data_IF_968294263201
#
_entry.id   IF_968294263201
#
_cell.length_a   1.000
_cell.length_b   1.000
_cell.length_c   1.000
_cell.angle_alpha   90.00
_cell.angle_beta   90.00
_cell.angle_gamma   90.00
#
_symmetry.space_group_name_H-M   'P 1'
#
loop_
_entity.id
_entity.type
_entity.pdbx_description
1 polymer ?
#
# COMPACT_ATOMS: atom_id res chain seq x y z
N UNK A 1 -12.03 -7.75 -13.46
CA UNK A 1 -12.35 -7.45 -12.44
C UNK A 1 -11.11 -8.05 -11.18
N UNK A 2 -10.22 -7.33 -10.60
CA UNK A 2 -9.84 -7.71 -9.76
C UNK A 2 -9.84 -7.48 -8.29
N UNK A 3 -10.00 -7.65 -7.07
CA UNK A 3 -9.94 -6.80 -5.93
C UNK A 3 -8.99 -7.42 -4.82
N UNK A 4 -7.37 -6.79 -4.83
CA UNK A 4 -6.53 -7.14 -3.96
C UNK A 4 -6.28 -6.82 -2.73
N UNK A 5 -5.69 -7.25 -1.31
CA UNK A 5 -5.12 -6.64 -0.16
C UNK A 5 -4.31 -6.15 -0.43
N UNK A 6 -3.57 -5.01 0.59
CA UNK A 6 -2.07 -5.03 1.02
C UNK A 6 -2.41 -4.54 2.40
N UNK A 7 -1.44 -5.42 2.84
CA UNK A 7 -1.29 -5.28 4.58
C UNK A 7 -0.16 -4.28 4.64
N UNK A 8 -0.78 -3.39 5.67
CA UNK A 8 0.41 -2.44 6.36
C UNK A 8 0.72 -2.35 7.39
N UNK A 9 0.53 -3.91 8.09
CA UNK A 9 0.92 -4.27 9.82
C UNK A 9 2.06 -3.87 9.87
N UNK A 10 3.21 -4.11 9.47
CA UNK A 10 4.52 -4.55 9.62
C UNK A 10 4.75 -2.89 9.42
N UNK A 11 4.44 -2.08 8.58
CA UNK A 11 4.89 -0.41 8.25
C UNK A 11 4.24 0.24 9.13
N UNK A 12 2.82 0.49 9.08
CA UNK A 12 1.82 1.42 9.81
C UNK A 12 1.15 0.74 10.97
N UNK A 13 1.21 -0.08 11.23
CA UNK A 13 1.00 -1.01 12.58
C UNK A 13 2.37 -0.81 13.19
N UNK A 14 3.78 -0.53 12.76
CA UNK A 14 4.71 -0.45 13.33
C UNK A 14 4.61 0.22 14.27
N UNK A 15 3.95 1.43 14.29
CA UNK A 15 4.41 2.52 15.43
C UNK A 15 3.63 2.35 16.84
N UNK A 16 3.03 1.18 16.57
CA UNK A 16 2.35 0.44 18.38
C UNK A 16 3.29 -0.69 18.90
N UNK A 17 4.20 -1.34 17.67
CA UNK A 17 5.67 -2.15 18.26
C UNK A 17 6.44 -1.19 18.83
N UNK A 18 7.07 -2.14 19.86
CA UNK A 18 8.37 -1.84 20.08
C UNK A 18 9.63 -1.74 19.13
N UNK A 19 9.93 -0.24 18.73
CA UNK A 19 11.37 -0.69 17.52
C UNK A 19 12.44 -1.88 17.58
N UNK A 20 12.30 -1.92 18.90
CA UNK A 20 13.41 -3.34 19.21
C UNK A 20 12.47 -4.84 18.81
N UNK A 21 11.44 -4.88 17.85
CA UNK A 21 10.61 -6.16 18.06
C UNK A 21 11.53 -7.21 17.79
N UNK A 22 11.43 -8.52 18.18
CA UNK A 22 12.88 -9.50 17.54
C UNK A 22 12.15 -9.47 16.13
N UNK A 23 13.50 -9.93 15.42
CA UNK A 23 13.15 -10.27 14.24
C UNK A 23 12.37 -11.71 13.90
N UNK A 24 11.91 -12.72 14.24
CA UNK A 24 11.49 -13.49 14.30
C UNK A 24 10.07 -12.78 14.62
N UNK A 25 9.14 -12.22 15.00
CA UNK A 25 8.54 -11.79 15.31
C UNK A 25 7.10 -11.27 14.26
N UNK A 26 8.62 -10.43 13.62
CA UNK A 26 8.25 -9.52 12.15
C UNK A 26 8.16 -10.36 11.19
N UNK A 27 9.01 -12.06 11.07
CA UNK A 27 9.00 -13.05 10.16
C UNK A 27 7.84 -13.96 10.29
N UNK A 28 7.04 -13.95 11.72
CA UNK A 28 6.26 -15.06 11.94
C UNK A 28 5.00 -13.95 11.64
N UNK A 29 4.17 -12.69 11.49
CA UNK A 29 3.49 -11.95 11.07
C UNK A 29 3.50 -12.09 9.18
N UNK A 30 4.97 -11.42 8.58
CA UNK A 30 4.83 -11.70 7.14
C UNK A 30 4.67 -13.30 6.71
N UNK A 31 5.07 -14.21 7.44
CA UNK A 31 4.83 -15.33 7.02
C UNK A 31 3.09 -15.66 7.18
N UNK A 32 2.25 -15.21 8.62
CA UNK A 32 1.00 -15.65 8.33
C UNK A 32 0.19 -15.12 7.32
N UNK A 33 0.71 -13.37 7.27
CA UNK A 33 0.01 -13.11 6.27
C UNK A 33 0.19 -13.64 5.05
N UNK A 34 1.37 -14.13 4.41
CA UNK A 34 1.66 -14.97 3.13
C UNK A 34 0.99 -16.60 3.32
N UNK A 35 0.64 -17.43 4.05
CA UNK A 35 0.26 -18.31 4.29
C UNK A 35 -1.64 -17.99 4.56
N UNK A 36 -2.27 -16.75 4.85
CA UNK A 36 -3.49 -16.21 4.61
C UNK A 36 -3.83 -16.08 3.72
N UNK A 37 -2.92 -15.94 2.72
CA UNK A 37 -3.10 -15.39 1.15
C UNK A 37 -3.02 -13.74 0.68
N UNK A 38 -2.45 -13.55 1.30
CA UNK A 38 -2.43 -11.87 1.12
C UNK A 38 -1.81 -11.42 0.32
N UNK A 39 -2.17 -10.93 -1.28
CA UNK A 39 -1.68 -10.43 -2.20
C UNK A 39 -0.65 -9.24 -2.37
N UNK A 40 -0.40 -8.84 -1.30
CA UNK A 40 0.47 -7.53 -0.82
C UNK A 40 0.81 -7.26 0.62
N UNK A 41 2.19 -7.09 1.27
CA UNK A 41 2.53 -7.24 2.91
C UNK A 41 4.08 -6.27 2.50
N UNK A 42 3.09 -4.44 3.20
CA UNK A 42 4.47 -4.23 3.75
C UNK A 42 5.21 -4.21 4.85
N UNK A 43 6.79 -4.48 4.18
CA UNK A 43 7.84 -5.28 5.18
C UNK A 43 8.50 -4.11 6.07
N UNK A 44 7.88 -2.71 5.76
CA UNK A 44 8.33 -1.35 6.53
C UNK A 44 9.18 -0.59 5.38
N UNK A 45 9.90 0.47 6.46
CA UNK A 45 10.47 1.57 6.15
C UNK A 45 11.67 1.44 5.34
N UNK A 46 11.95 1.96 3.97
CA UNK A 46 12.75 2.72 3.59
C UNK A 46 13.65 3.82 3.57
N UNK A 47 15.12 4.50 4.81
CA UNK A 47 15.50 5.17 4.72
C UNK A 47 16.98 5.23 4.86
N UNK A 48 17.69 6.65 4.55
CA UNK A 48 18.58 6.81 4.35
C UNK A 48 19.22 6.48 5.97
N UNK A 49 18.93 6.60 6.62
CA UNK A 49 19.72 7.38 7.78
C UNK A 49 19.08 6.01 8.93
N UNK A 50 19.60 4.97 8.95
CA UNK A 50 18.65 3.92 9.47
C UNK A 50 19.38 3.67 11.07
N UNK A 51 18.26 3.75 12.28
CA UNK A 51 19.24 3.71 13.71
C UNK A 51 19.31 2.47 14.50
N UNK A 52 19.23 1.15 13.50
CA UNK A 52 18.88 0.37 13.96
C UNK A 52 17.84 -0.55 14.36
N UNK A 53 16.50 -0.22 14.26
CA UNK A 53 15.64 0.49 14.27
C UNK A 53 14.97 -1.56 13.16
N UNK A 54 14.37 -2.16 13.88
CA UNK A 54 13.66 -3.36 13.00
C UNK A 54 13.00 -3.58 12.27
N UNK A 55 12.59 -2.35 11.69
CA UNK A 55 11.56 -1.97 10.47
C UNK A 55 11.82 -0.83 9.73
N UNK A 56 12.87 -0.68 9.72
CA UNK A 56 13.54 0.51 9.13
C UNK A 56 14.87 0.14 7.78
N UNK A 57 14.75 0.04 7.03
CA UNK A 57 15.94 -0.23 6.15
C UNK A 57 16.68 0.35 5.46
N UNK A 58 17.55 0.28 5.90
CA UNK A 58 18.44 1.07 4.37
C UNK A 58 18.61 0.82 3.26
N UNK A 59 18.26 -0.18 2.15
CA UNK A 59 17.94 -0.89 0.95
C UNK A 59 17.45 -2.07 0.95
N UNK A 60 16.98 -2.52 -0.04
CA UNK A 60 16.36 -3.76 0.08
C UNK A 60 16.86 -5.40 0.60
N UNK A 61 17.55 -4.99 0.62
CA UNK A 61 18.70 -6.42 1.08
C UNK A 61 18.74 -6.54 2.51
N UNK A 62 18.39 -5.40 3.07
CA UNK A 62 18.09 -5.36 4.44
C UNK A 62 16.96 -6.26 5.11
N UNK A 63 16.07 -6.11 4.29
CA UNK A 63 14.94 -6.43 4.63
C UNK A 63 14.48 -8.83 4.34
N UNK A 64 15.74 -8.93 4.07
CA UNK A 64 15.92 -10.47 3.32
C UNK A 64 15.67 -11.02 4.20
N UNK A 65 15.90 -10.91 5.49
CA UNK A 65 16.60 -11.35 7.20
C UNK A 65 14.52 -11.89 7.32
N UNK A 66 13.90 -10.73 7.24
CA UNK A 66 12.65 -10.95 7.59
C UNK A 66 11.50 -11.55 6.49
N UNK A 67 12.05 -12.27 5.24
CA UNK A 67 10.89 -12.90 4.46
C UNK A 67 11.16 -14.05 5.16
N UNK A 68 9.97 -14.65 4.92
CA UNK A 68 9.40 -15.75 5.30
C UNK A 68 10.20 -16.75 3.73
N UNK A 69 10.50 -17.95 3.90
CA UNK A 69 11.11 -18.61 2.92
C UNK A 69 9.97 -19.12 2.04
N UNK A 70 8.75 -19.55 2.53
CA UNK A 70 8.11 -19.91 1.90
C UNK A 70 6.94 -18.58 1.34
N UNK A 71 7.02 -18.07 0.81
CA UNK A 71 6.50 -16.71 0.37
C UNK A 71 4.80 -16.75 -0.40
N UNK A 72 4.54 -18.22 -0.76
CA UNK A 72 3.65 -18.39 -1.77
C UNK A 72 3.31 -17.62 -2.69
N UNK A 73 2.30 -16.85 -2.80
CA UNK A 73 1.69 -16.12 -3.82
C UNK A 73 2.03 -14.40 -3.46
N UNK A 74 2.27 -14.48 -2.39
CA UNK A 74 2.22 -12.97 -1.75
C UNK A 74 2.92 -12.07 -2.10
N UNK A 75 3.08 -11.02 -2.86
CA UNK A 75 3.92 -9.82 -3.10
C UNK A 75 4.01 -9.08 -2.03
N UNK A 76 5.86 -9.36 -1.59
CA UNK A 76 6.52 -8.27 -0.55
C UNK A 76 6.89 -6.56 -1.33
N UNK A 77 6.62 -5.64 -0.42
CA UNK A 77 7.05 -4.32 -0.23
C UNK A 77 7.69 -3.95 0.69
N UNK A 78 8.72 -2.57 0.03
CA UNK A 78 8.95 -1.65 0.14
C UNK A 78 8.34 -0.28 0.15
N UNK A 79 8.51 0.74 1.74
CA UNK A 79 8.22 2.00 1.88
C UNK A 79 8.77 2.72 1.47
N UNK A 80 8.89 3.53 0.92
CA UNK A 80 9.38 4.92 0.81
C UNK A 80 8.80 5.95 0.82
N UNK A 81 9.15 6.93 1.85
CA UNK A 81 8.32 8.74 2.09
C UNK A 81 9.61 9.33 1.05
N UNK A 82 9.23 10.05 -0.06
CA UNK A 82 10.22 10.96 -0.57
C UNK A 82 11.25 11.72 -0.13
N UNK A 83 10.57 12.30 0.45
CA UNK A 83 11.64 12.95 1.85
C UNK A 83 12.00 12.79 2.45
N UNK A 84 12.74 11.62 2.33
CA UNK A 84 13.64 10.93 3.52
C UNK A 84 14.22 9.63 2.53
N UNK A 85 13.92 9.51 1.41
CA UNK A 85 14.72 8.48 0.68
C UNK A 85 14.94 8.48 -0.70
N UNK A 86 15.98 8.49 -1.05
CA UNK A 86 16.51 9.09 -2.58
C UNK A 86 16.77 7.34 -3.12
N UNK A 87 16.52 7.50 -4.53
CA UNK A 87 16.69 6.72 -5.45
C UNK A 87 18.19 6.38 -6.26
N UNK A 88 18.67 7.12 -5.53
CA UNK A 88 20.70 6.49 -5.35
C UNK A 88 20.77 5.56 -4.27
N UNK A 89 20.00 5.31 -2.92
CA UNK A 89 19.99 4.41 -1.60
C UNK A 89 19.33 3.30 -2.28
N UNK A 90 18.75 2.99 -3.36
CA UNK A 90 17.75 1.87 -3.88
C UNK A 90 18.46 1.01 -4.85
N UNK A 91 19.28 0.41 -4.01
CA UNK A 91 19.63 -0.78 -4.94
C UNK A 91 18.99 -1.56 -6.32
N UNK A 92 19.44 -2.20 -7.56
CA UNK A 92 18.81 -2.72 -8.34
C UNK A 92 17.93 -4.10 -7.80
N UNK A 93 17.24 -4.72 -8.37
CA UNK A 93 16.53 -5.79 -8.05
C UNK A 93 17.00 -6.97 -8.24
N UNK A 94 17.73 -7.61 -7.04
CA UNK A 94 18.55 -8.88 -6.87
C UNK A 94 17.74 -10.22 -6.92
N UNK A 95 16.54 -10.11 -7.23
CA UNK A 95 15.61 -11.66 -7.13
C UNK A 95 15.41 -11.96 -5.53
N UNK A 96 15.97 -11.26 -4.64
CA UNK A 96 15.80 -12.04 -3.28
C UNK A 96 15.38 -11.07 -2.33
N UNK A 97 14.86 -9.85 -2.16
CA UNK A 97 14.61 -8.79 -1.71
C UNK A 97 12.83 -8.52 -1.77
N UNK A 98 12.24 -7.87 -1.66
CA UNK A 98 10.99 -7.26 -2.19
C UNK A 98 10.94 -7.29 -3.90
N UNK A 99 10.19 -7.28 -4.06
CA UNK A 99 10.21 -6.85 -6.09
C UNK A 99 9.19 -5.52 -6.50
N UNK A 100 8.25 -4.96 -5.03
CA UNK A 100 7.07 -4.03 -5.35
C UNK A 100 7.84 -3.33 -4.08
N UNK A 101 7.44 -1.66 -4.45
CA UNK A 101 7.94 -0.44 -3.95
C UNK A 101 7.31 0.80 -3.60
N UNK A 102 6.36 0.78 -2.71
CA UNK A 102 5.49 1.75 -2.44
C UNK A 102 6.14 3.10 -2.28
N UNK A 103 5.88 4.14 -3.27
CA UNK A 103 6.70 5.45 -3.54
C UNK A 103 5.21 6.54 -2.85
N UNK A 104 5.45 7.23 -1.46
CA UNK A 104 4.74 8.20 -0.70
C UNK A 104 5.51 9.53 -0.74
N UNK A 105 4.67 10.64 -1.15
CA UNK A 105 4.71 11.56 -1.47
C UNK A 105 4.09 12.69 -1.05
N UNK A 106 4.07 13.90 -1.28
CA UNK A 106 3.50 15.31 -0.54
C UNK A 106 3.48 16.08 -1.74
N UNK A 107 2.29 16.58 -2.09
CA UNK A 107 1.67 17.46 -3.37
C UNK A 107 3.05 18.44 -3.76
N UNK A 108 3.98 19.10 -3.11
CA UNK A 108 4.77 19.65 -3.76
C UNK A 108 5.98 19.10 -3.71
N UNK A 109 6.07 17.62 -4.27
CA UNK A 109 7.15 16.81 -4.41
C UNK A 109 7.00 15.95 -5.95
N UNK A 110 5.77 15.98 -6.23
CA UNK A 110 5.41 15.54 -7.32
C UNK A 110 5.90 14.98 -8.60
N UNK A 111 6.94 15.79 -9.19
CA UNK A 111 7.62 15.89 -10.19
C UNK A 111 8.73 14.62 -9.79
N UNK A 112 9.54 15.41 -8.55
CA UNK A 112 10.83 14.54 -8.08
C UNK A 112 10.35 12.89 -7.66
N UNK A 113 8.80 12.64 -7.41
CA UNK A 113 8.12 11.35 -6.93
C UNK A 113 8.37 10.40 -8.52
N UNK A 114 7.61 11.41 -9.55
CA UNK A 114 7.71 10.74 -10.42
C UNK A 114 8.88 10.35 -11.11
N UNK A 115 10.25 11.13 -11.05
CA UNK A 115 11.35 10.36 -11.43
C UNK A 115 11.94 9.23 -10.82
N UNK A 116 11.45 9.76 -9.26
CA UNK A 116 11.93 8.46 -8.77
C UNK A 116 11.17 7.16 -9.01
N UNK A 117 9.74 7.15 -9.43
CA UNK A 117 9.36 5.97 -9.82
C UNK A 117 9.42 5.49 -11.71
N UNK A 118 10.44 6.24 -11.80
CA UNK A 118 10.55 6.02 -13.17
C UNK A 118 12.05 5.10 -13.25
N UNK A 119 12.96 5.51 -12.36
CA UNK A 119 14.29 5.33 -11.74
C UNK A 119 14.11 3.86 -11.12
N UNK A 120 13.06 3.76 -9.83
CA UNK A 120 12.80 2.35 -9.36
C UNK A 120 12.25 1.56 -10.24
N UNK A 121 11.54 1.18 -11.26
CA UNK A 121 11.27 0.72 -12.63
C UNK A 121 12.23 0.31 -13.29
N UNK A 122 13.63 1.49 -13.89
CA UNK A 122 14.40 1.14 -14.57
C UNK A 122 15.16 -0.01 -13.82
N UNK A 123 15.53 -0.29 -12.15
CA UNK A 123 16.20 -0.90 -11.62
C UNK A 123 15.33 -1.93 -11.18
N UNK A 124 13.80 -2.63 -11.92
CA UNK A 124 13.36 -3.67 -12.28
C UNK A 124 12.19 -3.36 -10.79
N UNK A 125 12.06 -2.56 -10.23
CA UNK A 125 10.59 -2.32 -9.39
C UNK A 125 9.33 -2.49 -9.74
N UNK A 126 8.48 -2.87 -9.65
CA UNK A 126 6.74 -2.44 -9.40
C UNK A 126 6.61 -1.16 -8.35
N UNK A 127 5.94 -0.33 -9.29
CA UNK A 127 5.48 0.59 -8.26
C UNK A 127 4.21 1.22 -7.85
N UNK A 128 3.78 0.95 -6.70
CA UNK A 128 2.49 1.34 -5.60
C UNK A 128 3.12 3.24 -5.50
N UNK A 129 2.28 3.85 -6.37
CA UNK A 129 2.14 5.46 -6.17
C UNK A 129 1.09 5.77 -5.06
N UNK A 130 1.54 6.57 -4.48
CA UNK A 130 0.80 6.72 -3.36
C UNK A 130 0.53 8.50 -2.88
N UNK A 131 0.29 9.11 -3.38
CA UNK A 131 0.02 11.12 -3.34
C UNK A 131 -0.56 10.88 -1.87
N UNK A 132 -0.30 11.54 -0.70
CA UNK A 132 -0.73 11.60 0.33
C UNK A 132 -1.73 12.94 0.37
N UNK A 133 -2.90 12.90 1.11
CA UNK A 133 -4.21 13.32 1.39
C UNK A 133 -4.61 13.71 0.11
N UNK A 134 -5.19 12.86 -0.16
CA UNK A 134 -5.77 13.54 -1.65
C UNK A 134 -7.18 14.14 -1.55
N UNK A 135 -7.76 13.97 -0.25
CA UNK A 135 -8.50 15.24 -0.28
C UNK A 135 -8.66 16.39 -0.31
N UNK A 136 -7.27 17.15 -0.32
CA UNK A 136 -6.82 18.02 -0.44
C UNK A 136 -6.14 18.57 -1.86
N UNK A 137 -6.44 17.71 -2.93
CA UNK A 137 -6.13 18.33 -4.64
C UNK A 137 -7.66 18.78 -4.83
N UNK A 138 -7.42 19.85 -5.26
CA UNK A 138 -8.27 20.14 -6.31
C UNK A 138 -8.69 19.36 -7.73
N UNK A 139 -9.82 19.23 -8.14
CA UNK A 139 -10.00 18.10 -9.36
C UNK A 139 -8.64 18.56 -10.08
N UNK A 140 -8.76 19.87 -11.04
CA UNK A 140 -7.72 20.00 -11.76
C UNK A 140 -6.10 19.56 -11.31
N UNK A 141 -5.84 19.80 -10.36
CA UNK A 141 -4.85 19.40 -9.62
C UNK A 141 -4.45 17.66 -9.67
N UNK A 142 -5.45 17.19 -9.88
CA UNK A 142 -5.66 15.86 -10.13
C UNK A 142 -5.56 15.20 -10.98
N UNK A 143 -6.30 15.73 -12.04
CA UNK A 143 -6.29 15.45 -13.36
C UNK A 143 -5.06 15.92 -14.21
N UNK A 144 -4.14 17.08 -13.52
CA UNK A 144 -2.68 16.84 -13.45
C UNK A 144 -1.99 15.81 -13.35
N UNK A 145 -1.91 16.01 -12.14
CA UNK A 145 -1.31 14.47 -11.77
C UNK A 145 -1.78 13.35 -12.29
N UNK A 146 -2.59 12.98 -12.60
CA UNK A 146 -3.18 11.78 -12.76
C UNK A 146 -2.46 11.27 -14.73
N UNK A 147 -2.78 12.86 -15.50
CA UNK A 147 -1.51 12.73 -16.80
C UNK A 147 -0.77 12.77 -16.83
N UNK A 148 0.18 13.28 -15.67
CA UNK A 148 1.99 12.84 -15.47
C UNK A 148 1.60 11.11 -15.18
N UNK A 149 1.37 10.79 -14.67
CA UNK A 149 0.75 9.41 -13.92
C UNK A 149 0.97 8.35 -14.99
N UNK A 150 -0.20 8.79 -16.07
CA UNK A 150 -0.84 7.75 -17.26
C UNK A 150 0.81 7.74 -18.08
N UNK A 151 1.93 8.64 -18.32
CA UNK A 151 3.56 8.75 -18.81
C UNK A 151 4.50 7.70 -18.26
N UNK A 152 4.26 8.00 -16.80
CA UNK A 152 5.15 7.13 -16.06
C UNK A 152 4.83 5.69 -16.07
N UNK A 153 3.55 5.39 -15.76
CA UNK A 153 2.89 3.96 -15.73
C UNK A 153 3.33 3.19 -14.48
N UNK A 154 2.86 3.31 -13.28
CA UNK A 154 2.97 2.43 -12.33
C UNK A 154 1.85 1.23 -12.39
N UNK A 155 2.34 0.45 -11.48
CA UNK A 155 1.40 -0.61 -11.78
C UNK A 155 0.16 -0.39 -10.89
N UNK A 156 0.05 0.21 -10.08
CA UNK A 156 -1.23 1.17 -9.03
C UNK A 156 -1.32 3.00 -8.61
N UNK A 157 -1.86 3.06 -8.85
CA UNK A 157 -2.59 4.93 -7.93
C UNK A 157 -3.17 5.08 -7.06
N UNK A 158 -2.60 4.64 -6.14
CA UNK A 158 -3.81 5.19 -4.80
C UNK A 158 -4.52 6.59 -4.20
N UNK A 159 -5.94 6.15 -3.94
CA UNK A 159 -6.07 7.64 -3.23
C UNK A 159 -5.90 7.15 -1.84
N UNK A 160 -5.41 8.04 -1.26
CA UNK A 160 -4.98 8.40 0.27
C UNK A 160 -5.51 8.83 0.78
N UNK A 161 -6.25 8.75 1.66
CA UNK A 161 -6.92 9.14 2.98
C UNK A 161 -5.89 9.48 4.16
N UNK A 162 -4.69 10.33 4.26
CA UNK A 162 -3.69 10.20 5.32
C UNK A 162 -4.27 10.49 6.64
N UNK A 163 -5.17 11.57 6.73
CA UNK A 163 -6.28 11.96 8.07
C UNK A 163 -7.43 10.87 8.54
N UNK A 164 -7.77 10.16 7.80
CA UNK A 164 -8.75 9.48 8.16
C UNK A 164 -10.12 10.50 8.24
N UNK A 165 -10.26 11.50 6.97
CA UNK A 165 -10.91 12.58 7.08
C UNK A 165 -12.08 12.32 5.64
N UNK A 166 -11.75 11.19 5.30
CA UNK A 166 -12.72 11.11 3.73
C UNK A 166 -13.78 10.55 3.99
N UNK A 167 -15.13 11.13 3.74
CA UNK A 167 -16.32 10.43 3.89
C UNK A 167 -16.96 9.63 2.59
N UNK A 168 -18.14 8.91 2.33
CA UNK A 168 -18.70 8.35 1.17
C UNK A 168 -18.63 8.96 -0.28
N UNK A 169 -19.31 10.56 0.03
CA UNK A 169 -19.29 11.60 -0.81
C UNK A 169 -17.75 11.77 -1.94
N UNK A 170 -16.57 12.10 -0.93
CA UNK A 170 -15.46 12.31 -1.26
C UNK A 170 -14.66 11.07 -2.10
N UNK A 171 -14.95 10.20 -1.52
CA UNK A 171 -14.29 8.93 -2.33
C UNK A 171 -15.47 8.72 -3.79
N UNK A 172 -16.29 8.77 -3.61
CA UNK A 172 -16.98 8.22 -5.25
C UNK A 172 -16.93 8.85 -5.87
N UNK A 173 -16.68 10.59 -5.72
CA UNK A 173 -16.53 12.21 -6.44
C UNK A 173 -14.41 11.71 -7.01
N UNK A 174 -13.81 11.16 -5.75
CA UNK A 174 -12.25 11.13 -6.55
C UNK A 174 -11.98 9.97 -7.54
N UNK A 175 -12.76 9.21 -6.79
CA UNK A 175 -13.24 7.53 -7.64
C UNK A 175 -13.21 7.40 -8.89
N UNK A 176 -14.64 8.77 -9.16
CA UNK A 176 -15.01 8.49 -10.51
C UNK A 176 -14.28 9.10 -11.85
N UNK A 177 -13.40 10.33 -10.59
CA UNK A 177 -12.69 11.82 -11.76
C UNK A 177 -11.45 10.43 -11.81
N UNK A 178 -10.80 9.83 -10.96
CA UNK A 178 -9.64 9.09 -11.08
C UNK A 178 -9.64 7.81 -12.30
N UNK A 179 -10.66 7.07 -12.01
CA UNK A 179 -11.25 5.88 -12.81
C UNK A 179 -11.40 6.17 -14.21
N UNK A 180 -12.08 7.48 -14.58
CA UNK A 180 -12.19 8.42 -15.58
C UNK A 180 -10.65 8.57 -16.44
N UNK A 181 -10.09 8.96 -15.84
CA UNK A 181 -8.61 9.80 -16.43
C UNK A 181 -7.53 8.87 -16.56
N UNK A 182 -7.36 7.62 -15.28
CA UNK A 182 -6.51 7.28 -15.44
C UNK A 182 -6.24 6.44 -16.43
N UNK A 183 -4.99 5.68 -17.13
CA UNK A 183 -4.89 4.23 -17.77
C UNK A 183 -5.29 3.00 -17.18
N UNK A 184 -6.58 2.43 -18.13
CA UNK A 184 -6.68 1.41 -17.44
C UNK A 184 -5.83 0.00 -16.89
N UNK A 185 -4.78 0.44 -17.23
CA UNK A 185 -3.24 -1.13 -16.84
C UNK A 185 -2.81 -0.50 -15.91
N UNK A 186 -3.66 0.49 -15.29
CA UNK A 186 -3.14 1.02 -13.75
C UNK A 186 -4.26 0.77 -12.74
N UNK A 187 -4.35 -0.09 -11.98
CA UNK A 187 -4.65 0.02 -10.53
C UNK A 187 -4.82 0.85 -9.72
N UNK A 188 -6.12 0.88 -9.50
CA UNK A 188 -6.23 1.98 -8.56
C UNK A 188 -6.50 1.54 -7.44
N UNK A 189 -5.78 2.24 -5.83
CA UNK A 189 -5.59 1.49 -4.51
C UNK A 189 -6.46 2.89 -3.81
N UNK A 190 -6.65 2.13 -2.58
CA UNK A 190 -7.29 3.14 -1.47
C UNK A 190 -6.39 2.72 -0.43
N UNK A 191 -5.84 4.11 0.30
CA UNK A 191 -5.33 4.03 1.60
C UNK A 191 -6.19 4.71 2.63
N UNK A 192 -7.02 4.38 4.30
CA UNK A 192 -7.76 5.09 4.51
C UNK A 192 -7.21 5.06 5.68
N UNK A 193 -6.66 6.33 6.72
CA UNK A 193 -7.21 6.05 8.13
C UNK A 193 -8.37 6.19 8.72
N UNK A 194 -8.71 5.19 10.15
CA UNK A 194 -9.85 4.97 10.66
C UNK A 194 -10.51 6.36 11.39
N UNK A 195 -10.35 7.47 11.43
CA UNK A 195 -10.33 8.69 12.50
C UNK A 195 -11.68 9.35 12.55
N UNK A 196 -12.72 8.76 11.32
CA UNK A 196 -13.61 8.62 11.60
C UNK A 196 -14.52 7.68 11.32
N UNK A 197 -14.34 6.11 11.64
CA UNK A 197 -14.72 5.12 11.97
C UNK A 197 -15.31 4.53 10.75
N UNK A 198 -14.47 4.69 9.38
CA UNK A 198 -15.27 4.79 7.81
C UNK A 198 -14.51 3.69 7.20
N UNK A 199 -13.16 3.88 7.62
CA UNK A 199 -11.97 2.82 6.52
C UNK A 199 -12.20 1.64 6.06
N UNK A 200 -12.74 0.72 6.76
CA UNK A 200 -13.68 -0.51 6.27
C UNK A 200 -14.74 -0.42 5.30
N UNK A 201 -15.59 0.76 5.52
CA UNK A 201 -16.68 1.18 4.64
C UNK A 201 -16.83 1.52 3.64
N UNK A 202 -15.11 2.66 3.88
CA UNK A 202 -15.08 3.48 2.08
C UNK A 202 -13.89 2.03 1.12
N UNK A 203 -13.74 1.11 2.21
CA UNK A 203 -12.96 0.45 1.12
C UNK A 203 -14.18 -0.74 0.46
N UNK A 204 -14.81 -1.18 1.38
CA UNK A 204 -16.30 -1.96 0.44
C UNK A 204 -16.78 -0.83 -0.15
N UNK A 205 -17.05 0.00 -0.02
CA UNK A 205 -17.29 1.14 -1.49
C UNK A 205 -16.73 1.00 -2.87
N UNK A 206 -15.43 1.27 -2.47
CA UNK A 206 -14.88 1.50 -3.86
C UNK A 206 -14.66 -0.01 -4.34
N UNK A 207 -15.04 -1.19 -3.58
CA UNK A 207 -15.21 -2.86 -4.32
C UNK A 207 -15.98 -2.79 -5.26
N UNK A 208 -17.52 -2.02 -4.46
CA UNK A 208 -18.74 -2.10 -5.52
C UNK A 208 -18.35 -1.09 -6.54
N UNK A 209 -17.65 0.29 -6.67
CA UNK A 209 -17.82 1.31 -7.42
C UNK A 209 -16.68 0.30 -8.01
N UNK A 210 -15.44 -0.68 -8.13
CA UNK A 210 -14.78 -0.96 -9.01
C UNK A 210 -15.49 -2.47 -9.60
N UNK A 211 -16.81 -3.17 -9.09
CA UNK A 211 -17.50 -4.13 -9.80
C UNK A 211 -18.37 -3.23 -10.88
N UNK A 212 -18.99 -1.82 -10.28
CA UNK A 212 -19.33 -1.11 -11.76
C UNK A 212 -18.80 -0.46 -12.75
N UNK A 213 -17.49 -0.43 -12.54
CA UNK A 213 -16.63 0.20 -13.80
C UNK A 213 -15.55 -0.82 -14.48
N UNK A 214 -15.24 -1.98 -13.63
CA UNK A 214 -14.63 -3.25 -14.28
C UNK A 214 -12.85 -2.84 -13.88
N UNK A 215 -12.97 -2.05 -13.08
CA UNK A 215 -11.62 -1.58 -12.73
C UNK A 215 -11.05 -2.06 -11.61
N UNK A 216 -9.55 -2.94 -12.13
CA UNK A 216 -8.70 -3.55 -11.16
C UNK A 216 -8.21 -2.74 -9.63
N UNK A 217 -8.32 -2.89 -8.43
CA UNK A 217 -8.43 -2.20 -7.33
C UNK A 217 -7.36 -3.01 -6.05
N UNK A 218 -6.46 -2.33 -5.22
CA UNK A 218 -6.07 -2.66 -4.52
C UNK A 218 -6.35 -1.76 -3.11
N UNK A 219 -7.28 -2.40 -2.02
CA UNK A 219 -7.65 -1.77 -0.60
C UNK A 219 -6.49 -2.18 0.29
N UNK A 220 -5.84 -1.23 1.16
CA UNK A 220 -5.36 -1.31 1.92
C UNK A 220 -6.08 -1.32 3.45
N UNK A 221 -4.97 -2.59 4.29
CA UNK A 221 -5.69 -2.79 5.68
C UNK A 221 -4.94 -3.25 6.44
N UNK A 222 -4.84 -3.09 7.84
CA UNK A 222 -3.82 -4.19 8.94
C UNK A 222 -4.41 -4.98 9.80
N UNK A 223 -4.02 -5.21 10.19
CA UNK A 223 -4.43 -6.76 11.11
C UNK A 223 -4.24 -6.03 12.42
N UNK A 224 -6.27 -5.94 12.46
CA UNK A 224 -6.91 -5.67 13.89
C UNK A 224 -7.36 -3.78 13.53
N UNK A 225 -6.78 -3.65 12.32
CA UNK A 225 -6.36 -2.35 12.06
C UNK A 225 -5.62 -1.36 12.58
N UNK A 226 -4.15 -1.77 12.99
CA UNK A 226 -3.69 -1.24 13.67
C UNK A 226 -2.82 -0.28 12.66
N UNK A 227 -1.99 1.00 13.12
CA UNK A 227 -2.08 2.00 12.38
C UNK A 227 -2.02 3.46 13.34
N UNK A 228 -1.44 4.66 12.89
CA UNK A 228 -1.35 6.07 13.64
C UNK A 228 -2.84 6.43 13.52
N UNK A 229 -3.17 7.33 15.15
CA UNK A 229 -3.76 7.84 14.90
C UNK A 229 -5.42 6.27 15.34
N UNK A 230 -6.29 6.54 14.75
CA UNK A 230 -7.58 5.22 15.04
C UNK A 230 -6.73 4.00 14.15
N UNK A 231 -5.45 4.00 13.35
CA UNK A 231 -5.49 2.81 12.86
C UNK A 231 -5.86 2.87 11.28
N UNK A 232 -5.77 2.00 10.44
CA UNK A 232 -6.80 1.75 9.31
C UNK A 232 -7.70 0.89 8.93
N UNK A 233 -8.50 0.59 7.52
CA UNK A 233 -9.28 -0.70 7.61
C UNK A 233 -8.68 -1.92 8.03
N UNK A 234 -9.76 -2.53 8.71
CA UNK A 234 -9.14 -4.43 9.09
C UNK A 234 -8.91 -5.52 8.13
N UNK A 235 -7.91 -6.04 7.98
CA UNK A 235 -7.11 -6.67 6.87
C UNK A 235 -8.11 -8.07 7.18
N UNK A 236 -8.76 -8.44 8.17
CA UNK A 236 -9.59 -9.84 8.34
C UNK A 236 -10.96 -9.10 7.85
N UNK A 237 -11.37 -8.22 8.33
CA UNK A 237 -12.69 -7.59 7.74
C UNK A 237 -12.77 -7.38 6.11
N UNK A 238 -11.60 -6.73 5.57
CA UNK A 238 -11.41 -6.79 4.14
C UNK A 238 -11.30 -8.11 2.79
N UNK A 239 -10.83 -8.92 3.40
CA UNK A 239 -10.88 -10.58 3.55
C UNK A 239 -12.07 -11.10 3.39
N UNK A 240 -12.94 -10.95 4.83
CA UNK A 240 -14.33 -12.12 4.51
C UNK A 240 -15.08 -11.09 3.56
N UNK A 241 -15.05 -9.55 3.26
CA UNK A 241 -16.00 -9.16 2.42
C UNK A 241 -15.77 -9.50 1.34
N UNK A 242 -14.24 -9.44 0.56
CA UNK A 242 -14.14 -9.72 -0.79
C UNK A 242 -14.28 -12.13 -0.80
N UNK A 243 -13.84 -12.43 0.56
CA UNK A 243 -14.16 -13.61 -0.05
C UNK A 243 -15.69 -13.79 -0.06
N UNK A 244 -16.52 -13.42 0.67
CA UNK A 244 -17.92 -13.35 0.37
C UNK A 244 -19.11 -12.66 -0.65
N UNK A 245 -17.74 -11.64 -1.60
CA UNK A 245 -18.99 -10.61 -2.41
C UNK A 245 -18.11 -10.78 -3.94
N UNK A 246 -16.43 -11.40 -3.81
CA UNK A 246 -16.04 -11.03 -4.83
C UNK A 246 -14.74 -12.26 -5.01
N UNK A 247 -15.57 -13.71 -4.93
CA UNK A 247 -15.11 -14.91 -4.87
C UNK A 247 -13.13 -14.55 -4.58
N UNK A 248 -13.53 -14.53 -3.33
CA UNK A 248 -11.81 -14.28 -2.87
C UNK A 248 -11.69 -15.59 -1.85
N UNK A 249 -9.95 -16.25 -1.57
CA UNK A 249 -9.91 -16.81 -0.95
C UNK A 249 -8.77 -16.72 -0.03
N UNK A 250 -9.07 -15.76 1.04
CA UNK A 250 -8.38 -15.30 1.93
C UNK A 250 -8.67 -16.37 2.94
N UNK A 251 -7.49 -16.95 4.08
CA UNK A 251 -7.99 -17.49 5.14
C UNK A 251 -8.10 -16.76 6.38
N UNK A 252 -9.53 -16.46 6.91
CA UNK A 252 -9.52 -15.58 7.66
C UNK A 252 -9.03 -15.88 8.95
N UNK A 253 -9.29 -17.74 9.17
CA UNK A 253 -8.81 -18.22 10.41
C UNK A 253 -7.49 -17.75 10.95
N UNK A 254 -6.55 -18.16 9.79
CA UNK A 254 -4.89 -17.65 9.80
C UNK A 254 -4.77 -15.86 10.23
N UNK A 255 -5.56 -15.20 9.29
CA UNK A 255 -5.27 -13.80 9.93
C UNK A 255 -5.56 -13.38 11.45
N UNK A 256 -6.58 -14.23 12.00
CA UNK A 256 -6.75 -14.22 13.53
C UNK A 256 -5.75 -14.86 13.99
N UNK A 257 -5.35 -15.14 13.72
CA UNK A 257 -4.16 -16.78 14.30
C UNK A 257 -3.05 -15.54 14.42
N UNK A 258 -2.78 -14.92 13.39
CA UNK A 258 -1.39 -14.04 13.22
C UNK A 258 -1.11 -12.47 14.12
#
# INVERSE_FOLDING_TARGET
>A
MSVQITDCTIRDGGYLFNKNSAPEFVKGIMKGLAEAGIDYVETGFLQKNVTGESLVYKDSGDVIKYLPDDRRNTQFLGFCDNSRYSLENLDDYNGKSFKWLRISFAQHEIDESLEFCKGAKNKGYFVQFNPMDSISYTDEAREELIKKVNVVKPASFSIVDTFGAMDMIDLVHIFKQVDKLLDKDIKIGLHSHDNLGLSCALAERMIELSEETGRDIIVDGSLYGMGRGAGNAKTELLAYYINKHCNGKYDIQKLLET
#
